data_IF_579612607428
#
_entry.id   IF_579612607428
#
_cell.length_a   1.000
_cell.length_b   1.000
_cell.length_c   1.000
_cell.angle_alpha   90.00
_cell.angle_beta   90.00
_cell.angle_gamma   90.00
#
_symmetry.space_group_name_H-M   'P 1'
#
loop_
_entity.id
_entity.type
_entity.pdbx_description
1 polymer ?
#
# COMPACT_ATOMS: atom_id res chain seq x y z
N UNK A 1 0.41 -14.31 15.47
CA UNK A 1 -0.29 -14.14 17.10
C UNK A 1 -0.71 -12.37 16.91
N UNK A 2 -2.01 -12.31 15.77
CA UNK A 2 -2.75 -11.29 16.02
C UNK A 2 -3.75 -11.61 15.85
N UNK A 3 -4.00 -12.94 14.84
CA UNK A 3 -5.19 -12.85 14.56
C UNK A 3 -6.29 -13.36 15.65
N UNK A 4 -6.05 -13.89 17.32
CA UNK A 4 -6.46 -13.96 18.47
C UNK A 4 -7.10 -13.15 19.47
N UNK A 5 -6.76 -11.98 19.61
CA UNK A 5 -6.95 -11.26 20.47
C UNK A 5 -8.51 -10.06 20.25
N UNK A 6 -9.25 -10.66 20.91
CA UNK A 6 -10.74 -9.95 21.01
C UNK A 6 -10.38 -8.30 21.33
N UNK A 7 -9.21 -7.83 21.71
CA UNK A 7 -9.26 -6.21 21.89
C UNK A 7 -8.05 -6.07 21.24
N UNK A 8 -8.34 -5.13 19.51
CA UNK A 8 -7.92 -4.35 19.33
C UNK A 8 -7.09 -3.10 20.20
N UNK A 9 -5.78 -3.28 20.60
CA UNK A 9 -4.99 -2.37 21.24
C UNK A 9 -4.51 -1.18 20.17
N UNK A 10 -4.96 -0.12 20.18
CA UNK A 10 -4.24 0.80 19.39
C UNK A 10 -3.41 0.90 19.74
N UNK A 11 -2.15 0.65 21.05
CA UNK A 11 -1.06 0.66 21.42
C UNK A 11 -0.10 -0.15 20.58
N UNK A 12 -1.09 -1.13 20.04
CA UNK A 12 -0.02 -2.30 19.62
C UNK A 12 0.20 -1.98 18.14
N UNK A 13 -1.13 -1.03 17.21
CA UNK A 13 -1.42 -0.61 15.93
C UNK A 13 -0.15 0.65 15.81
N UNK A 14 0.02 1.03 17.06
CA UNK A 14 0.84 2.62 16.82
C UNK A 14 2.18 2.16 17.45
N UNK A 15 2.63 0.84 17.43
CA UNK A 15 4.18 0.43 18.14
C UNK A 15 4.12 -0.07 16.58
N UNK A 16 3.21 -0.81 15.65
CA UNK A 16 3.66 -1.42 14.52
C UNK A 16 4.12 -0.16 13.77
N UNK A 17 3.13 0.67 13.26
CA UNK A 17 3.68 1.84 12.51
C UNK A 17 4.59 2.42 13.09
N UNK A 18 5.14 2.70 14.30
CA UNK A 18 6.45 3.02 14.26
C UNK A 18 7.65 2.50 13.99
N UNK A 19 7.76 1.15 14.18
CA UNK A 19 8.44 -0.18 13.68
C UNK A 19 8.50 -0.03 12.34
N UNK A 20 7.50 0.03 11.77
CA UNK A 20 7.30 -0.12 10.12
C UNK A 20 7.76 1.13 9.64
N UNK A 21 7.46 2.33 9.95
CA UNK A 21 8.15 3.76 9.64
C UNK A 21 9.63 3.89 9.98
N UNK A 22 10.14 2.97 10.88
CA UNK A 22 11.78 3.07 11.50
C UNK A 22 12.54 2.15 10.38
N UNK A 23 11.83 0.74 9.47
CA UNK A 23 12.55 0.19 8.60
C UNK A 23 11.54 0.47 7.03
N UNK A 24 10.95 1.44 7.11
CA UNK A 24 11.01 2.08 5.95
C UNK A 24 11.77 3.68 5.56
N UNK A 25 12.03 4.31 6.43
CA UNK A 25 12.93 5.35 6.54
C UNK A 25 14.36 4.71 6.70
N UNK A 26 14.92 3.81 6.92
CA UNK A 26 15.87 3.04 6.49
C UNK A 26 16.28 2.78 4.87
N UNK A 27 15.27 1.74 4.53
CA UNK A 27 14.49 1.85 3.18
C UNK A 27 15.32 3.14 2.19
N UNK A 28 14.50 3.72 2.60
CA UNK A 28 14.10 5.33 1.73
C UNK A 28 15.53 6.23 2.00
N UNK A 29 16.24 5.82 3.32
CA UNK A 29 17.48 6.42 3.18
C UNK A 29 18.59 5.89 2.31
N UNK A 30 18.81 4.55 2.16
CA UNK A 30 19.32 4.37 1.37
C UNK A 30 18.83 4.70 -0.15
N UNK A 31 18.29 4.25 -0.87
CA UNK A 31 17.17 4.76 -2.02
C UNK A 31 17.45 6.54 -2.42
N UNK A 32 17.92 7.19 -1.11
CA UNK A 32 17.94 9.01 -1.36
C UNK A 32 19.27 8.75 -2.00
N UNK A 33 20.28 8.06 -0.65
CA UNK A 33 21.64 7.77 -1.23
C UNK A 33 22.07 7.40 -2.72
N UNK A 34 21.24 6.56 -3.15
CA UNK A 34 21.44 6.48 -4.71
C UNK A 34 20.85 7.29 -5.70
N UNK A 35 19.49 7.69 -5.15
CA UNK A 35 18.71 9.20 -6.19
C UNK A 35 18.56 10.20 -5.22
N UNK A 36 19.24 10.89 -5.44
CA UNK A 36 19.44 12.36 -4.81
C UNK A 36 17.53 12.92 -4.98
N UNK A 37 16.48 13.51 -3.93
CA UNK A 37 15.22 13.97 -3.84
C UNK A 37 14.25 12.98 -4.18
N UNK A 38 14.55 11.62 -4.52
CA UNK A 38 13.26 10.42 -4.63
C UNK A 38 12.59 10.08 -3.88
N UNK A 39 12.48 10.46 -2.44
CA UNK A 39 12.06 10.16 -1.30
C UNK A 39 11.08 11.39 -1.06
N UNK A 40 11.49 12.63 -1.28
CA UNK A 40 10.49 14.27 -1.53
C UNK A 40 9.27 13.85 -2.99
N UNK A 41 9.59 13.30 -3.86
CA UNK A 41 8.80 13.17 -5.17
C UNK A 41 7.57 11.75 -4.72
N UNK A 42 8.18 10.68 -3.94
CA UNK A 42 7.58 9.44 -3.97
C UNK A 42 6.72 10.32 -2.30
N UNK A 43 6.72 10.94 -1.45
CA UNK A 43 6.00 11.14 -0.76
C UNK A 43 4.78 12.55 -1.33
N UNK A 44 5.47 13.55 -1.99
CA UNK A 44 4.29 14.13 -2.63
C UNK A 44 3.22 13.49 -3.66
N UNK A 45 3.70 12.43 -4.50
CA UNK A 45 3.26 11.42 -5.74
C UNK A 45 2.18 11.03 -4.35
N UNK A 46 2.52 10.16 -3.58
CA UNK A 46 1.30 9.48 -2.37
C UNK A 46 0.22 10.41 -1.87
N UNK A 47 0.44 11.39 -1.18
CA UNK A 47 -0.14 12.14 -0.59
C UNK A 47 -1.18 13.07 -1.83
N UNK A 48 -0.91 13.32 -2.95
CA UNK A 48 -1.92 13.66 -4.13
C UNK A 48 -2.29 12.61 -4.75
N UNK A 49 -2.18 11.20 -5.07
CA UNK A 49 -3.03 9.69 -4.98
C UNK A 49 -3.89 9.65 -4.56
N UNK A 50 -3.68 9.65 -2.53
CA UNK A 50 -4.54 9.38 -1.82
C UNK A 50 -5.14 10.39 -1.78
N UNK A 51 -4.98 11.96 -1.84
CA UNK A 51 -5.70 13.26 -1.99
C UNK A 51 -6.66 13.06 -3.28
N UNK A 52 -6.44 12.62 -4.82
CA UNK A 52 -6.94 12.90 -5.62
C UNK A 52 -8.33 10.83 -5.46
N UNK A 53 -8.02 10.03 -4.92
CA UNK A 53 -8.78 8.90 -4.60
C UNK A 53 -9.45 9.08 -3.50
N UNK A 54 -8.99 9.88 -2.44
CA UNK A 54 -10.47 10.19 -1.69
C UNK A 54 -11.62 11.59 -2.30
N UNK A 55 -10.70 11.75 -3.24
CA UNK A 55 -11.86 13.03 -3.72
C UNK A 55 -12.89 12.31 -4.36
N UNK A 56 -12.42 11.52 -5.46
CA UNK A 56 -13.16 10.47 -6.74
C UNK A 56 -13.84 10.08 -5.66
N UNK A 57 -13.53 8.97 -4.49
CA UNK A 57 -14.85 8.67 -3.87
C UNK A 57 -15.36 9.52 -3.00
N UNK A 58 -15.26 10.53 -2.41
CA UNK A 58 -16.23 11.64 -1.93
C UNK A 58 -17.15 12.19 -3.10
N UNK A 59 -16.66 12.17 -4.16
CA UNK A 59 -17.73 12.88 -5.24
C UNK A 59 -19.07 11.49 -6.12
N UNK A 60 -18.15 10.47 -5.18
CA UNK A 60 -19.39 8.85 -5.95
C UNK A 60 -18.88 9.04 -7.32
N UNK A 61 -17.77 9.46 -7.66
CA UNK A 61 -16.97 8.86 -9.00
C UNK A 61 -17.09 7.34 -8.74
N UNK A 62 -16.16 6.78 -8.25
CA UNK A 62 -16.08 5.39 -7.78
C UNK A 62 -17.05 4.77 -6.65
N UNK A 63 -18.22 4.22 -7.03
CA UNK A 63 -19.03 3.41 -6.51
C UNK A 63 -17.82 2.12 -5.98
N UNK A 64 -17.69 1.50 -4.71
CA UNK A 64 -17.79 0.47 -3.84
C UNK A 64 -18.87 -0.59 -3.76
N UNK A 65 -18.76 -1.36 -4.59
CA UNK A 65 -19.86 -2.69 -4.81
C UNK A 65 -19.59 -3.61 -4.43
N UNK A 66 -20.29 -4.69 -3.69
CA UNK A 66 -19.42 -5.94 -3.51
C UNK A 66 -18.66 -6.30 -5.00
N UNK A 67 -18.95 -5.77 -6.34
CA UNK A 67 -18.21 -6.76 -7.07
C UNK A 67 -16.75 -6.40 -7.63
N UNK A 68 -16.53 -4.94 -6.95
CA UNK A 68 -15.26 -4.13 -7.16
C UNK A 68 -14.84 -4.62 -6.17
N UNK A 69 -15.24 -4.64 -4.73
CA UNK A 69 -14.48 -5.27 -3.84
C UNK A 69 -14.29 -6.87 -3.70
N UNK A 70 -14.94 -7.68 -4.27
CA UNK A 70 -14.41 -9.32 -4.82
C UNK A 70 -13.40 -9.40 -5.63
N UNK A 71 -13.30 -8.21 -6.60
CA UNK A 71 -12.09 -8.01 -7.57
C UNK A 71 -11.17 -7.64 -7.16
N UNK A 72 -11.21 -6.27 -6.35
CA UNK A 72 -9.79 -6.30 -5.99
C UNK A 72 -9.70 -7.50 -4.53
N UNK A 73 -10.05 -7.81 -4.21
CA UNK A 73 -9.67 -9.06 -3.09
C UNK A 73 -8.70 -9.86 -3.71
N UNK A 74 -9.49 -10.46 -5.17
CA UNK A 74 -8.64 -11.28 -5.85
C UNK A 74 -7.29 -10.68 -6.24
N UNK A 75 -7.41 -9.42 -7.07
CA UNK A 75 -5.88 -8.70 -7.43
C UNK A 75 -5.43 -8.67 -6.35
N UNK A 76 -5.79 -7.88 -5.09
CA UNK A 76 -4.45 -8.14 -3.90
C UNK A 76 -3.78 -9.42 -3.25
N UNK A 77 -4.49 -10.08 -3.35
CA UNK A 77 -4.22 -11.41 -3.19
C UNK A 77 -3.19 -12.59 -4.54
N UNK A 78 -3.51 -12.07 -5.65
CA UNK A 78 -2.48 -12.28 -6.94
C UNK A 78 -1.36 -11.85 -6.67
N UNK A 79 -1.60 -10.46 -6.50
CA UNK A 79 -0.08 -9.38 -6.60
C UNK A 79 0.29 -10.14 -5.51
N UNK A 80 0.05 -10.51 -3.96
CA UNK A 80 0.78 -11.04 -2.67
C UNK A 80 1.02 -12.03 -3.51
N UNK A 81 0.47 -13.19 -4.10
CA UNK A 81 1.23 -14.17 -4.95
C UNK A 81 2.30 -14.14 -5.93
N UNK A 82 2.31 -13.34 -6.81
CA UNK A 82 3.13 -12.69 -7.40
C UNK A 82 4.51 -12.35 -6.80
N UNK A 83 4.13 -11.61 -5.76
CA UNK A 83 5.19 -11.10 -5.28
C UNK A 83 5.97 -12.09 -4.08
N UNK A 84 5.54 -12.74 -3.64
CA UNK A 84 5.97 -13.50 -2.92
C UNK A 84 7.06 -15.11 -3.82
N UNK A 85 6.32 -15.40 -5.06
CA UNK A 85 7.00 -16.12 -6.39
C UNK A 85 8.63 -15.34 -6.78
N UNK A 86 8.45 -14.02 -6.61
CA UNK A 86 9.30 -12.79 -6.95
C UNK A 86 10.60 -13.09 -6.03
N UNK A 87 10.18 -12.96 -4.72
CA UNK A 87 10.82 -13.13 -4.38
C UNK A 87 11.69 -14.72 -4.19
N UNK A 88 11.44 -15.36 -4.19
CA UNK A 88 11.43 -16.91 -4.09
C UNK A 88 12.54 -16.93 -5.64
N UNK A 89 12.04 -16.23 -6.47
CA UNK A 89 13.02 -16.35 -7.85
C UNK A 89 14.41 -15.34 -7.45
N UNK A 90 14.55 -14.33 -7.12
CA UNK A 90 15.76 -14.09 -6.75
C UNK A 90 16.27 -14.60 -5.72
N UNK A 91 15.71 -15.02 -4.70
CA UNK A 91 16.71 -15.51 -4.23
C UNK A 91 17.29 -16.62 -4.51
N UNK A 92 16.77 -17.47 -5.48
CA UNK A 92 17.06 -19.16 -5.75
C UNK A 92 18.68 -18.83 -7.25
N UNK A 93 18.17 -17.07 -8.32
CA UNK A 93 19.03 -17.29 -8.98
C UNK A 93 19.81 -15.88 -8.58
N UNK A 94 19.87 -15.29 -7.68
CA UNK A 94 20.65 -14.21 -7.10
C UNK A 94 20.67 -12.56 -7.89
N UNK A 95 19.16 -12.82 -8.89
CA UNK A 95 19.29 -11.71 -9.85
C UNK A 95 18.28 -10.40 -9.37
N UNK A 96 17.81 -9.49 -10.05
CA UNK A 96 16.92 -8.58 -9.61
C UNK A 96 15.83 -8.91 -9.66
N UNK A 97 15.34 -10.08 -10.26
CA UNK A 97 13.92 -10.84 -10.63
C UNK A 97 13.61 -9.93 -11.50
N UNK A 98 11.98 -10.00 -12.08
CA UNK A 98 10.72 -9.45 -12.60
C UNK A 98 10.92 -7.94 -12.75
N UNK A 99 11.47 -7.41 -11.69
CA UNK A 99 11.58 -5.99 -11.27
C UNK A 99 13.24 -5.53 -11.90
N UNK A 100 14.27 -6.57 -12.42
CA UNK A 100 14.96 -5.77 -12.98
C UNK A 100 14.87 -6.27 -14.39
N UNK A 101 13.75 -6.44 -15.13
CA UNK A 101 13.51 -6.68 -16.28
C UNK A 101 13.26 -5.86 -16.98
N UNK A 102 12.98 -5.22 -18.23
CA UNK A 102 12.82 -4.11 -19.01
C UNK A 102 10.97 -4.04 -18.68
N UNK A 103 10.58 -4.89 -18.22
CA UNK A 103 8.93 -4.74 -17.79
C UNK A 103 9.19 -4.76 -16.89
N UNK A 104 9.74 -4.20 -15.51
CA UNK A 104 9.36 -4.36 -14.30
C UNK A 104 8.81 -3.33 -13.89
N UNK A 105 8.86 -1.87 -14.21
CA UNK A 105 8.19 -0.75 -14.30
C UNK A 105 6.97 -0.89 -14.16
N UNK A 106 6.25 -2.06 -15.45
CA UNK A 106 4.57 -2.30 -15.49
C UNK A 106 4.16 -3.23 -14.08
N UNK A 107 4.90 -4.14 -13.78
CA UNK A 107 4.45 -4.18 -12.08
C UNK A 107 4.45 -3.44 -11.24
N UNK A 108 5.57 -2.92 -11.22
CA UNK A 108 5.28 -1.41 -10.27
C UNK A 108 3.95 -0.81 -10.49
N UNK A 109 3.69 -0.27 -11.99
CA UNK A 109 2.43 0.37 -12.17
C UNK A 109 1.06 -0.16 -11.99
N UNK A 110 1.04 -1.48 -12.02
CA UNK A 110 -0.12 -2.33 -11.68
C UNK A 110 -0.08 -2.49 -9.85
N UNK A 111 0.84 -2.68 -9.17
CA UNK A 111 1.15 -2.18 -7.61
C UNK A 111 0.42 -1.26 -7.41
N UNK A 112 1.15 -0.34 -8.01
CA UNK A 112 0.56 1.45 -7.49
C UNK A 112 -1.07 1.40 -7.65
N UNK A 113 -1.51 1.19 -8.92
CA UNK A 113 -2.85 1.23 -9.06
C UNK A 113 -3.36 0.44 -8.33
N UNK A 114 -3.13 -0.89 -7.99
CA UNK A 114 -3.99 -1.13 -7.03
C UNK A 114 -3.62 -0.82 -5.33
N UNK A 115 -3.05 -0.63 -5.23
CA UNK A 115 -2.85 -0.04 -3.86
C UNK A 115 -3.99 1.37 -3.69
N UNK A 116 -3.28 2.25 -4.99
CA UNK A 116 -4.21 3.33 -5.13
C UNK A 116 -5.74 3.06 -5.25
N UNK A 117 -6.07 2.10 -5.53
CA UNK A 117 -7.54 1.80 -6.13
C UNK A 117 -7.97 1.21 -4.19
N UNK A 118 -7.09 0.22 -3.78
CA UNK A 118 -7.54 -0.60 -2.60
C UNK A 118 -8.10 0.89 -1.49
N UNK A 119 -7.20 1.84 -1.63
CA UNK A 119 -7.80 3.17 -0.71
C UNK A 119 -9.25 3.54 -0.98
N UNK A 120 -10.01 3.28 -1.70
CA UNK A 120 -11.21 2.84 -2.13
C UNK A 120 -11.96 1.90 -1.37
N UNK A 121 -11.80 0.92 -1.12
CA UNK A 121 -12.60 -0.09 -0.18
C UNK A 121 -11.96 0.37 1.35
N UNK A 122 -10.71 0.93 1.66
CA UNK A 122 -10.21 1.56 3.10
C UNK A 122 -11.86 2.88 3.76
N UNK A 123 -11.86 3.75 2.57
CA UNK A 123 -12.71 4.62 2.43
C UNK A 123 -14.16 4.12 3.01
N UNK A 124 -14.43 3.16 1.84
CA UNK A 124 -15.75 2.66 1.71
C UNK A 124 -15.94 2.02 3.55
N UNK A 125 -15.00 1.16 3.77
CA UNK A 125 -15.37 0.55 5.38
C UNK A 125 -15.06 1.53 6.38
N UNK A 126 -14.39 2.74 6.69
CA UNK A 126 -14.66 3.45 7.42
C UNK A 126 -16.14 4.56 7.55
N UNK A 127 -16.37 4.59 6.30
CA UNK A 127 -17.55 5.71 5.77
C UNK A 127 -18.58 4.76 6.33
N UNK A 128 -18.92 3.23 5.80
CA UNK A 128 -20.06 2.31 6.45
C UNK A 128 -19.78 2.36 8.16
N UNK A 129 -18.65 2.27 8.22
CA UNK A 129 -18.16 1.93 9.89
C UNK A 129 -18.88 3.06 10.56
N UNK A 130 -18.64 4.73 10.21
CA UNK A 130 -18.91 6.28 10.21
C UNK A 130 -20.53 5.73 10.74
N UNK A 131 -21.45 5.61 9.99
CA UNK A 131 -22.61 5.60 9.48
C UNK A 131 -23.48 4.40 10.50
N UNK A 132 -22.81 3.58 10.56
CA UNK A 132 -23.19 2.02 11.26
C UNK A 132 -23.12 1.97 12.92
N UNK A 133 -22.10 2.97 13.10
CA UNK A 133 -21.76 3.49 14.79
C UNK A 133 -20.84 2.25 15.06
N UNK A 134 -19.94 1.72 14.73
CA UNK A 134 -18.83 0.42 14.88
C UNK A 134 -18.27 1.10 16.32
N UNK A 135 -18.27 -0.17 17.01
CA UNK A 135 -17.50 -0.07 19.01
C UNK A 135 -16.08 0.12 18.00
N UNK A 136 -14.88 1.40 19.12
CA UNK A 136 -13.91 1.84 18.70
C UNK A 136 -13.03 1.10 18.10
N UNK A 137 -12.94 0.19 19.06
CA UNK A 137 -11.85 -1.49 18.41
C UNK A 137 -11.89 -1.55 16.62
N UNK A 138 -13.08 -1.37 16.26
CA UNK A 138 -13.28 -1.49 14.77
C UNK A 138 -12.49 -0.36 13.64
N UNK A 139 -13.29 0.76 14.71
CA UNK A 139 -12.93 2.03 14.20
C UNK A 139 -11.05 2.06 13.59
N UNK A 140 -10.68 1.43 15.18
CA UNK A 140 -8.89 1.73 14.88
C UNK A 140 -8.26 0.47 13.95
N UNK A 141 -9.31 -0.51 14.06
CA UNK A 141 -8.63 -1.81 13.13
C UNK A 141 -9.17 -0.88 11.61
N UNK A 142 -9.81 -0.26 11.36
CA UNK A 142 -9.80 0.52 9.89
C UNK A 142 -8.74 1.45 9.30
N UNK A 143 -8.82 2.23 10.49
CA UNK A 143 -7.34 3.03 10.39
C UNK A 143 -6.51 2.54 10.18
N UNK A 144 -6.18 1.44 10.80
CA UNK A 144 -5.00 0.51 10.48
C UNK A 144 -4.85 0.13 9.09
N UNK A 145 -6.04 -0.39 8.45
CA UNK A 145 -6.16 -1.33 7.12
C UNK A 145 -5.46 0.17 6.45
N UNK A 146 -6.01 1.34 6.27
CA UNK A 146 -5.84 2.88 5.44
C UNK A 146 -4.40 2.84 5.73
N UNK A 147 -3.71 2.73 6.52
CA UNK A 147 -2.36 3.34 6.80
C UNK A 147 -1.63 2.30 6.67
N UNK A 148 -1.34 0.96 6.20
CA UNK A 148 -0.76 -0.15 5.77
C UNK A 148 -1.22 0.55 4.26
N UNK A 149 -2.25 0.34 3.64
CA UNK A 149 -2.39 0.60 2.24
C UNK A 149 -1.71 2.19 2.05
N UNK A 150 -2.16 2.91 2.55
CA UNK A 150 -1.11 3.84 2.16
C UNK A 150 0.66 3.82 2.20
N UNK A 151 0.89 3.28 3.29
CA UNK A 151 2.23 2.48 3.03
C UNK A 151 2.68 1.69 2.07
N UNK A 152 1.89 0.79 1.69
CA UNK A 152 2.13 0.00 0.37
C UNK A 152 2.10 0.87 -0.68
N UNK A 153 1.28 1.77 -0.91
CA UNK A 153 1.46 2.83 -2.14
C UNK A 153 2.74 3.42 -2.07
N UNK A 154 3.23 4.28 -0.87
CA UNK A 154 4.27 4.91 -0.51
C UNK A 154 5.33 3.67 -1.35
N UNK A 155 5.69 2.91 -0.57
CA UNK A 155 6.73 1.63 -1.64
C UNK A 155 6.46 1.38 -3.01
N UNK A 156 5.53 1.60 -3.63
CA UNK A 156 5.15 0.94 -4.92
C UNK A 156 5.50 2.38 -5.31
N UNK A 157 5.02 3.51 -5.11
CA UNK A 157 5.41 4.69 -5.87
C UNK A 157 7.02 4.83 -6.08
N UNK A 158 7.43 4.87 -4.89
CA UNK A 158 9.32 4.81 -4.38
C UNK A 158 9.66 4.08 -5.52
N UNK A 159 9.72 2.22 -5.84
CA UNK A 159 9.85 1.49 -6.47
C UNK A 159 9.61 1.60 -7.73
N UNK A 160 8.67 2.71 -8.58
CA UNK A 160 8.13 2.99 -9.79
C UNK A 160 9.17 3.95 -9.88
N UNK A 161 9.61 5.12 -9.29
CA UNK A 161 10.38 5.88 -9.65
C UNK A 161 11.57 5.46 -9.88
N UNK A 162 11.69 4.49 -8.37
CA UNK A 162 13.65 3.93 -9.00
C UNK A 162 14.26 3.18 -10.16
N UNK A 163 13.19 2.76 -10.69
CA UNK A 163 13.27 1.89 -11.76
C UNK A 163 13.38 3.29 -13.37
N UNK A 164 12.35 4.05 -12.99
CA UNK A 164 12.30 5.39 -14.70
C UNK A 164 13.99 6.12 -14.15
N UNK A 165 14.42 6.24 -12.74
CA UNK A 165 15.71 6.80 -12.37
C UNK A 165 16.95 6.24 -12.51
N UNK A 166 16.53 4.60 -12.84
CA UNK A 166 17.84 3.71 -13.11
C UNK A 166 18.06 3.61 -14.61
N UNK A 167 17.14 3.46 -15.31
CA UNK A 167 17.68 4.10 -17.30
C UNK A 167 17.60 5.03 -17.67
#
# INVERSE_FOLDING_TARGET
>A
WITFSKKVMPAVIVAYAAVEGVFLGGISAMFESMYPGIVQSAVLATLTTAGAMFAAYRFGWIKVDARFTRIMTFAIVGYMIFAVINIGFVLITGGAGVYGSAFGWLAGLVGAGLAAFTLNLDFETIMVGSRDKWPVEMEWRAAFGLAVTLIWLYVEILRLLSIFNRN
#
